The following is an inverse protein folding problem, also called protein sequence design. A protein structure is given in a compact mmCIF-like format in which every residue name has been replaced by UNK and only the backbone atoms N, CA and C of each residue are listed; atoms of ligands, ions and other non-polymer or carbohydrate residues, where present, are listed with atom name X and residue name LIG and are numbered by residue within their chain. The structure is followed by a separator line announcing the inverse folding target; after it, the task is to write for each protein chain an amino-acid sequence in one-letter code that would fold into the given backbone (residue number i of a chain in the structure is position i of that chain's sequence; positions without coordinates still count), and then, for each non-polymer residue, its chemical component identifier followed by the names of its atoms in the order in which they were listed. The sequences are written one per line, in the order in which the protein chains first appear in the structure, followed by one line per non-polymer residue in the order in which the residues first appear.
data_IF_839002934505
#
_entry.id   IF_839002934505
#
_cell.length_a   1.000
_cell.length_b   1.000
_cell.length_c   1.000
_cell.angle_alpha   90.00
_cell.angle_beta   90.00
_cell.angle_gamma   90.00
#
_symmetry.space_group_name_H-M   'P 1'
#
loop_
_entity.id
_entity.type
_entity.pdbx_description
1 polymer ?
#
# COMPACT_ATOMS: atom_id res chain seq x y z
N UNK A 1 -4.47 -7.92 24.40
CA UNK A 1 -4.46 -6.65 24.13
C UNK A 1 -4.87 -6.15 25.57
N UNK A 2 -4.27 -5.26 26.52
CA UNK A 2 -4.50 -4.14 27.42
C UNK A 2 -5.45 -2.71 26.50
N UNK A 3 -6.07 -2.24 27.61
CA UNK A 3 -7.21 -0.93 27.28
C UNK A 3 -6.43 -0.16 26.49
N UNK A 4 -4.94 0.01 27.20
CA UNK A 4 -4.54 1.38 26.74
C UNK A 4 -3.94 1.10 25.26
N UNK A 5 -3.27 -0.37 24.95
CA UNK A 5 -2.83 -0.63 23.40
C UNK A 5 -4.04 -0.46 22.86
N UNK A 6 -4.95 -0.97 23.02
CA UNK A 6 -6.39 -0.53 21.97
C UNK A 6 -6.46 0.64 21.83
N UNK A 7 -6.57 1.21 22.95
CA UNK A 7 -6.77 2.70 22.82
C UNK A 7 -5.71 3.67 21.71
N UNK A 8 -4.32 3.23 22.04
CA UNK A 8 -2.60 3.79 21.55
C UNK A 8 -3.08 3.33 19.69
N UNK A 9 -3.86 1.84 19.70
CA UNK A 9 -4.07 1.76 18.03
C UNK A 9 -5.23 2.59 17.94
N UNK A 10 -6.09 2.76 18.35
CA UNK A 10 -7.57 3.23 18.05
C UNK A 10 -6.76 4.93 17.18
N UNK A 11 -6.48 5.21 18.26
CA UNK A 11 -5.59 6.88 18.10
C UNK A 11 -4.58 6.39 16.67
N UNK A 12 -3.89 5.57 16.56
CA UNK A 12 -3.34 5.72 15.15
C UNK A 12 -3.76 5.75 13.95
N UNK A 13 -5.10 4.95 14.05
CA UNK A 13 -6.24 4.72 13.05
C UNK A 13 -6.64 5.69 12.70
N UNK A 14 -7.25 6.77 13.65
CA UNK A 14 -7.63 8.17 12.97
C UNK A 14 -6.33 9.40 12.66
N UNK A 15 -5.64 9.32 13.15
CA UNK A 15 -4.56 9.91 12.67
C UNK A 15 -3.70 9.69 11.44
N UNK A 16 -3.84 8.31 10.94
CA UNK A 16 -3.94 7.93 9.89
C UNK A 16 -4.70 8.07 8.55
N UNK A 17 -5.79 7.71 8.96
CA UNK A 17 -7.02 8.72 8.35
C UNK A 17 -7.31 9.76 7.61
N UNK A 18 -6.68 10.72 8.52
CA UNK A 18 -6.72 11.95 8.37
C UNK A 18 -5.68 12.75 7.57
N UNK A 19 -4.54 12.04 8.30
CA UNK A 19 -3.23 11.82 7.09
C UNK A 19 -3.48 11.47 5.68
N UNK A 20 -3.57 10.28 5.54
CA UNK A 20 -3.78 9.88 4.09
C UNK A 20 -5.30 11.00 3.55
N UNK A 21 -5.91 11.46 3.99
CA UNK A 21 -7.12 12.28 3.37
C UNK A 21 -6.13 13.82 2.82
N UNK A 22 -4.83 14.11 4.12
CA UNK A 22 -4.54 15.34 3.68
C UNK A 22 -3.51 15.09 3.14
N UNK A 23 -2.55 13.81 2.43
CA UNK A 23 -1.77 13.88 1.86
C UNK A 23 -2.65 13.93 0.69
N UNK A 24 -3.38 13.02 0.34
CA UNK A 24 -4.43 13.13 -0.68
C UNK A 24 -4.88 14.04 -1.73
N UNK A 25 -5.31 15.47 -1.19
CA UNK A 25 -5.65 16.40 -1.00
C UNK A 25 -4.58 17.57 -1.60
N UNK A 26 -3.26 17.17 -1.30
CA UNK A 26 -2.43 18.33 -0.85
C UNK A 26 -1.26 17.92 -1.50
N UNK A 27 -0.68 16.56 -1.70
CA UNK A 27 0.24 16.31 -2.28
C UNK A 27 1.15 15.60 -0.99
N UNK A 28 1.76 14.83 -1.00
CA UNK A 28 3.54 14.86 0.70
C UNK A 28 4.11 15.69 0.85
N UNK A 29 4.69 16.48 -0.52
CA UNK A 29 5.36 17.24 -0.32
C UNK A 29 4.83 19.01 0.71
N UNK A 30 3.37 19.35 0.20
CA UNK A 30 2.74 20.36 1.06
C UNK A 30 2.56 19.95 2.25
N UNK A 31 1.88 18.86 2.73
CA UNK A 31 1.94 18.43 3.72
C UNK A 31 3.02 18.67 4.86
N UNK A 32 2.28 18.95 6.17
CA UNK A 32 2.94 19.15 7.26
C UNK A 32 2.49 18.79 8.88
N UNK A 33 3.22 18.15 9.92
CA UNK A 33 3.17 17.44 10.98
C UNK A 33 1.80 18.72 11.90
N UNK A 34 2.47 19.93 11.77
CA UNK A 34 1.05 20.76 12.19
C UNK A 34 0.04 20.70 11.95
N UNK A 35 -0.40 20.75 10.47
CA UNK A 35 -1.66 20.64 10.69
C UNK A 35 -2.12 19.18 10.45
N UNK A 36 -1.76 18.57 10.65
CA UNK A 36 -2.27 16.99 10.74
C UNK A 36 -2.74 17.35 12.80
N UNK A 37 -1.87 17.86 13.12
CA UNK A 37 -2.18 17.80 14.85
C UNK A 37 -3.27 18.72 14.89
N UNK A 38 -3.41 20.11 14.50
CA UNK A 38 -4.52 20.50 14.19
C UNK A 38 -5.90 19.42 13.53
N UNK A 39 -5.53 19.25 12.64
CA UNK A 39 -6.53 18.67 11.96
C UNK A 39 -7.13 17.42 12.54
N UNK A 40 -6.97 16.79 13.86
CA UNK A 40 -6.88 15.24 14.43
C UNK A 40 -7.27 16.07 16.05
N UNK A 41 -7.23 16.94 16.04
CA UNK A 41 -6.95 17.81 17.41
C UNK A 41 -5.69 17.19 18.77
N UNK A 42 -4.90 16.91 18.33
CA UNK A 42 -3.99 16.73 19.06
C UNK A 42 -2.87 17.70 19.17
N UNK A 43 -2.54 17.44 20.33
CA UNK A 43 -0.77 18.31 20.07
C UNK A 43 0.22 17.59 19.51
N UNK A 44 0.91 18.81 18.99
CA UNK A 44 2.57 18.16 18.23
C UNK A 44 3.50 17.39 19.26
N UNK A 45 3.60 17.55 20.06
CA UNK A 45 4.41 16.27 21.08
C UNK A 45 3.31 15.24 21.12
N UNK A 46 1.99 14.84 21.61
CA UNK A 46 1.53 13.60 21.37
C UNK A 46 1.68 13.31 19.75
N UNK A 47 1.33 14.06 18.84
CA UNK A 47 1.63 13.58 17.41
C UNK A 47 2.64 12.54 17.09
N UNK A 48 3.82 13.55 17.81
CA UNK A 48 5.10 12.86 17.86
C UNK A 48 5.82 10.94 18.39
N UNK A 49 4.43 11.04 19.74
CA UNK A 49 4.29 10.01 20.13
C UNK A 49 3.88 8.84 19.80
N UNK A 50 3.12 9.06 18.36
CA UNK A 50 2.48 8.38 17.29
C UNK A 50 3.42 7.53 16.36
N UNK A 51 4.21 8.71 15.65
CA UNK A 51 4.80 8.97 14.61
C UNK A 51 6.19 9.77 14.70
N UNK A 52 7.26 9.15 14.64
CA UNK A 52 9.00 10.41 15.03
C UNK A 52 8.70 11.04 14.03
N UNK A 53 8.43 10.60 12.83
CA UNK A 53 8.73 11.36 11.48
C UNK A 53 7.53 11.92 10.58
N UNK A 54 7.52 12.71 9.60
CA UNK A 54 6.62 12.72 8.28
C UNK A 54 6.48 11.46 7.78
N UNK A 55 8.07 11.12 7.36
CA UNK A 55 7.87 9.91 6.56
C UNK A 55 8.23 8.72 6.83
N UNK A 56 7.86 8.07 8.53
CA UNK A 56 7.49 6.82 9.43
C UNK A 56 5.81 7.04 9.20
N UNK A 57 5.43 8.59 9.17
CA UNK A 57 3.96 8.62 9.25
C UNK A 57 3.18 8.20 7.66
N UNK A 58 3.84 8.56 6.34
CA UNK A 58 4.03 8.47 5.22
C UNK A 58 3.68 6.80 4.53
N UNK A 59 4.97 5.91 5.11
CA UNK A 59 5.42 4.50 5.42
C UNK A 59 3.76 4.13 6.22
N UNK A 60 3.21 4.19 7.12
CA UNK A 60 2.35 4.00 7.73
C UNK A 60 0.84 4.03 7.12
N UNK A 61 0.94 5.11 6.22
CA UNK A 61 0.12 5.90 5.36
C UNK A 61 -0.59 4.48 4.55
N UNK A 62 0.66 4.54 3.47
CA UNK A 62 1.04 3.87 2.65
C UNK A 62 1.19 2.37 2.92
N UNK A 63 1.12 1.79 3.89
CA UNK A 63 1.10 0.20 4.33
C UNK A 63 -0.27 -0.17 5.12
N UNK A 64 -0.65 0.54 5.67
CA UNK A 64 -2.58 0.64 5.99
C UNK A 64 -3.11 0.77 4.41
N UNK A 65 -2.79 1.11 3.97
CA UNK A 65 -3.34 1.01 2.11
C UNK A 65 -3.40 -0.34 1.95
N UNK A 66 -2.48 -0.65 1.60
CA UNK A 66 -2.15 -2.12 1.56
C UNK A 66 -2.90 -3.56 2.27
N UNK A 67 -3.32 -3.14 3.60
CA UNK A 67 -4.00 -3.80 4.36
C UNK A 67 -5.12 -5.17 3.90
N UNK A 68 -5.96 -4.36 2.94
CA UNK A 68 -6.86 -5.28 2.06
C UNK A 68 -6.73 -5.95 0.92
N UNK A 69 -5.66 -6.01 0.42
CA UNK A 69 -4.99 -7.14 -0.74
C UNK A 69 -4.53 -7.75 0.27
N UNK A 70 -3.71 -7.64 1.08
CA UNK A 70 -2.90 -8.45 2.25
C UNK A 70 -4.01 -9.44 2.71
N UNK A 71 -5.53 -8.62 3.41
CA UNK A 71 -6.00 -9.57 3.32
C UNK A 71 -6.50 -10.57 2.82
N UNK A 72 -7.02 -10.29 1.20
CA UNK A 72 -6.97 -11.38 0.21
C UNK A 72 -5.85 -12.64 0.07
N UNK A 73 -4.70 -12.93 0.48
CA UNK A 73 -3.74 -13.78 0.67
C UNK A 73 -4.29 -14.64 1.95
N UNK A 74 -4.34 -14.10 2.95
CA UNK A 74 -4.66 -14.77 4.45
C UNK A 74 -6.53 -15.20 4.66
N UNK A 75 -7.40 -14.70 3.87
CA UNK A 75 -8.50 -15.56 3.35
C UNK A 75 -8.31 -16.83 2.77
N UNK A 76 -9.58 -18.06 2.94
CA UNK A 76 -9.67 -18.84 2.24
C UNK A 76 -9.37 -18.75 0.78
N UNK A 77 -8.93 -19.49 -0.60
CA UNK A 77 -9.21 -19.66 -2.19
C UNK A 77 -10.52 -20.03 -2.39
N UNK A 78 -11.28 -19.18 -2.70
CA UNK A 78 -12.64 -18.88 -3.06
C UNK A 78 -12.56 -18.80 -4.72
N UNK A 79 -12.72 -19.75 -5.52
CA UNK A 79 -12.29 -19.98 -7.07
C UNK A 79 -11.06 -20.65 -7.14
N UNK A 80 -10.22 -19.86 -8.48
CA UNK A 80 -9.55 -20.65 -8.92
C UNK A 80 -8.02 -19.73 -8.09
N UNK A 81 -6.64 -20.11 -8.40
CA UNK A 81 -5.62 -19.41 -7.80
C UNK A 81 -5.49 -17.99 -9.35
N UNK A 82 -5.94 -18.27 -10.00
CA UNK A 82 -5.97 -17.03 -11.47
C UNK A 82 -6.91 -16.15 -11.24
N UNK A 83 -8.10 -16.56 -10.36
CA UNK A 83 -9.30 -15.51 -10.45
C UNK A 83 -8.18 -14.76 -8.98
N UNK A 84 -7.51 -14.72 -8.15
CA UNK A 84 -7.15 -14.72 -7.05
C UNK A 84 -6.34 -13.50 -7.48
N UNK A 85 -5.44 -13.59 -8.49
CA UNK A 85 -4.53 -13.05 -9.31
C UNK A 85 -5.18 -11.55 -9.91
N UNK A 86 -6.07 -11.88 -10.50
CA UNK A 86 -6.86 -10.99 -11.51
C UNK A 86 -7.65 -10.02 -10.70
N UNK A 87 -8.32 -10.81 -8.96
CA UNK A 87 -8.38 -9.74 -7.94
C UNK A 87 -7.62 -8.77 -7.61
N UNK A 88 -6.59 -9.28 -7.21
CA UNK A 88 -5.47 -8.30 -6.93
C UNK A 88 -5.17 -7.64 -7.37
N UNK A 89 -4.52 -7.75 -9.22
CA UNK A 89 -4.33 -7.04 -10.15
C UNK A 89 -5.62 -5.57 -10.28
N UNK A 90 -6.47 -6.28 -9.91
CA UNK A 90 -7.82 -5.45 -10.18
C UNK A 90 -7.57 -4.33 -9.03
N UNK A 91 -7.44 -4.35 -8.12
CA UNK A 91 -7.49 -3.99 -6.52
C UNK A 91 -6.15 -2.97 -6.85
N UNK A 92 -5.14 -3.53 -6.78
CA UNK A 92 -3.82 -2.57 -7.68
C UNK A 92 -4.18 -1.64 -8.15
N UNK A 93 -4.32 -1.87 -9.56
CA UNK A 93 -4.79 -0.76 -10.72
C UNK A 93 -5.53 0.09 -9.89
N UNK A 94 -6.78 -0.13 -9.09
CA UNK A 94 -7.79 0.56 -8.95
C UNK A 94 -7.95 2.27 -7.73
N UNK A 95 -6.57 1.08 -7.13
CA UNK A 95 -5.86 1.96 -5.89
C UNK A 95 -4.67 3.28 -6.78
N UNK A 96 -4.14 2.43 -7.78
CA UNK A 96 -3.18 3.41 -8.20
C UNK A 96 -3.80 4.84 -9.48
N UNK A 97 -4.97 3.89 -9.81
CA UNK A 97 -6.30 5.19 -10.49
C UNK A 97 -6.48 6.01 -9.65
N UNK A 98 -7.17 6.31 -7.97
CA UNK A 98 -7.83 6.54 -7.38
C UNK A 98 -6.50 7.73 -6.50
N UNK A 99 -4.96 7.55 -6.83
CA UNK A 99 -4.33 8.67 -6.14
C UNK A 99 -4.24 9.97 -6.80
N UNK A 100 -4.67 11.13 -6.49
CA UNK A 100 -4.48 12.17 -6.96
C UNK A 100 -2.43 12.66 -7.22
N UNK A 101 -2.54 12.75 -9.10
CA UNK A 101 -1.12 12.99 -9.26
C UNK A 101 -0.37 11.61 -9.65
N UNK A 102 -0.83 10.95 -9.91
CA UNK A 102 -0.43 9.88 -10.29
C UNK A 102 1.06 9.24 -10.60
N UNK A 103 2.00 8.83 -11.70
CA UNK A 103 2.95 8.39 -11.36
C UNK A 103 4.38 9.75 -10.73
N UNK A 104 3.91 10.80 -11.16
CA UNK A 104 4.99 12.30 -10.59
C UNK A 104 4.77 11.89 -8.85
N UNK A 105 3.39 11.83 -8.20
CA UNK A 105 3.44 11.53 -6.91
C UNK A 105 4.26 10.33 -6.24
N UNK A 106 4.44 9.56 -7.00
CA UNK A 106 4.84 8.28 -6.72
C UNK A 106 6.18 8.07 -6.67
N UNK A 107 6.76 8.74 -7.13
CA UNK A 107 8.30 8.87 -8.15
C UNK A 107 9.09 9.68 -6.51
N UNK A 108 8.76 10.81 -5.92
CA UNK A 108 8.94 11.87 -5.22
C UNK A 108 8.86 11.09 -3.83
N UNK A 109 7.63 10.30 -3.57
CA UNK A 109 7.67 9.39 -2.28
C UNK A 109 8.56 8.10 -1.93
N UNK A 110 8.87 7.24 -3.28
CA UNK A 110 9.56 5.73 -3.19
C UNK A 110 11.30 5.59 -2.83
N UNK A 111 11.61 6.69 -2.68
CA UNK A 111 12.57 6.87 -2.25
C UNK A 111 12.25 6.78 -0.52
N UNK A 112 11.92 7.74 -0.12
CA UNK A 112 11.42 7.34 0.87
C UNK A 112 10.68 6.29 1.88
N UNK A 113 9.99 5.61 1.32
CA UNK A 113 9.64 4.40 1.24
C UNK A 113 11.12 3.32 1.05
N UNK A 114 10.97 3.69 -0.01
CA UNK A 114 12.71 2.35 0.18
C UNK A 114 13.33 2.29 0.65
N UNK A 115 13.67 3.57 1.63
CA UNK A 115 14.69 3.88 2.76
C UNK A 115 13.73 3.02 4.06
N UNK A 116 12.27 2.78 4.39
CA UNK A 116 12.10 2.12 4.98
C UNK A 116 12.07 0.42 5.53
N UNK A 117 12.61 -0.07 6.43
CA UNK A 117 12.65 -1.39 6.33
C UNK A 117 11.38 -1.65 6.62
N UNK A 118 10.83 -1.37 7.12
CA UNK A 118 9.03 -2.07 7.30
C UNK A 118 8.20 -2.05 6.14
N UNK A 119 8.46 -0.93 5.17
CA UNK A 119 8.01 -0.92 3.64
C UNK A 119 8.31 -1.88 3.21
N UNK A 120 9.94 -2.28 3.06
CA UNK A 120 10.56 -3.74 2.56
C UNK A 120 10.30 -4.80 3.11
N UNK A 121 10.36 -4.83 4.00
CA UNK A 121 9.47 -6.24 4.47
C UNK A 121 8.58 -6.16 4.32
N UNK A 122 7.67 -5.57 3.96
CA UNK A 122 5.85 -5.83 3.69
C UNK A 122 6.08 -6.03 2.02
N UNK A 123 7.07 -4.76 1.27
CA UNK A 123 6.93 -5.41 -0.42
C UNK A 123 8.12 -7.43 -0.54
N UNK A 124 8.37 -7.22 0.43
CA UNK A 124 9.33 -8.82 0.32
C UNK A 124 8.18 -9.66 0.62
N UNK A 125 7.44 -9.63 1.42
CA UNK A 125 6.52 -10.62 2.14
C UNK A 125 5.21 -10.95 0.83
N UNK A 126 4.74 -9.52 0.57
CA UNK A 126 3.54 -9.48 -0.36
C UNK A 126 4.04 -10.10 -2.30
N UNK A 127 5.28 -9.91 -2.45
CA UNK A 127 5.89 -10.78 -3.43
C UNK A 127 6.02 -12.38 -3.21
N UNK A 128 6.04 -12.31 -2.08
CA UNK A 128 6.64 -13.62 -1.87
C UNK A 128 5.40 -14.70 -2.13
N UNK A 129 3.79 -13.75 -1.35
CA UNK A 129 2.84 -14.65 -1.44
C UNK A 129 2.31 -14.34 -3.10
N UNK A 130 2.93 -13.59 -4.01
CA UNK A 130 2.31 -13.79 -5.42
C UNK A 130 3.06 -14.65 -5.94
N UNK A 131 4.02 -14.75 -5.49
CA UNK A 131 5.22 -16.09 -5.95
C UNK A 131 3.90 -17.48 -5.94
N UNK A 132 3.76 -17.62 -4.46
CA UNK A 132 3.11 -18.95 -4.19
C UNK A 132 1.70 -18.72 -4.86
N UNK A 133 1.34 -17.62 -4.94
CA UNK A 133 -0.65 -17.97 -5.72
C UNK A 133 -0.11 -18.39 -7.14
N UNK A 134 1.31 -17.93 -7.82
CA UNK A 134 1.27 -18.00 -9.06
C UNK A 134 1.55 -19.60 -9.50
N UNK A 135 2.63 -19.89 -8.43
CA UNK A 135 2.63 -21.47 -8.79
C UNK A 135 1.43 -22.50 -8.03
N UNK A 136 0.85 -22.04 -7.35
CA UNK A 136 -0.79 -22.37 -7.45
C UNK A 136 -1.26 -23.10 -8.56
N UNK A 137 -1.28 -21.40 -9.38
CA UNK A 137 -2.23 -21.36 -10.55
C UNK A 137 -1.54 -22.05 -12.35
N UNK A 138 -0.37 -22.80 -11.83
CA UNK A 138 0.51 -23.13 -12.65
C UNK A 138 0.05 -25.01 -12.26
N UNK A 139 0.29 -25.27 -10.85
CA UNK A 139 0.07 -26.55 -10.39
C UNK A 139 -1.53 -27.24 -10.67
N UNK A 140 -2.05 -26.22 -10.61
CA UNK A 140 -3.73 -26.08 -11.33
C UNK A 140 -3.37 -26.19 -12.86
N UNK A 141 -2.80 -25.95 -13.77
CA UNK A 141 -2.73 -26.03 -15.57
C UNK A 141 -3.48 -24.86 -15.66
N UNK A 142 -3.62 -23.70 -14.25
CA UNK A 142 -4.69 -22.37 -14.75
C UNK A 142 -3.43 -21.45 -15.42
N UNK A 143 -1.85 -21.60 -15.29
CA UNK A 143 -0.81 -20.55 -16.10
C UNK A 143 -0.53 -22.26 -16.84
N UNK A 144 0.55 -21.29 -17.54
CA UNK A 144 1.22 -22.32 -18.79
C UNK A 144 2.26 -22.74 -17.43
N UNK A 145 2.70 -23.86 -17.28
CA UNK A 145 3.92 -24.21 -16.51
C UNK A 145 5.03 -24.12 -16.55
N UNK A 146 5.25 -23.96 -17.94
CA UNK A 146 6.93 -23.50 -18.41
C UNK A 146 7.40 -21.95 -18.09
N UNK A 147 6.21 -21.24 -17.48
CA UNK A 147 6.59 -19.77 -17.88
C UNK A 147 7.39 -19.28 -16.18
N UNK A 148 8.11 -18.68 -16.56
CA UNK A 148 8.74 -18.63 -15.28
C UNK A 148 7.91 -17.23 -14.28
N UNK A 149 7.94 -18.01 -13.28
CA UNK A 149 7.06 -17.44 -12.00
C UNK A 149 7.85 -15.91 -11.70
N UNK A 150 8.98 -15.61 -11.90
CA UNK A 150 9.42 -14.25 -11.69
C UNK A 150 8.82 -13.59 -12.97
N UNK A 151 9.29 -13.85 -13.91
CA UNK A 151 8.46 -13.68 -15.06
C UNK A 151 7.11 -12.59 -14.86
N UNK A 152 6.28 -13.49 -14.50
CA UNK A 152 5.04 -13.35 -14.07
C UNK A 152 4.64 -12.27 -13.26
N UNK A 153 5.08 -12.66 -12.15
CA UNK A 153 5.17 -11.76 -10.95
C UNK A 153 5.64 -10.21 -11.33
N UNK A 154 6.87 -10.03 -12.17
CA UNK A 154 7.42 -9.16 -12.53
C UNK A 154 6.63 -7.92 -13.27
N UNK A 155 5.58 -8.71 -14.80
CA UNK A 155 4.64 -8.10 -15.38
C UNK A 155 3.71 -7.52 -14.50
N UNK A 156 3.01 -8.36 -13.58
CA UNK A 156 2.03 -7.47 -12.79
C UNK A 156 2.97 -6.63 -11.95
N UNK A 157 3.90 -6.28 -12.13
CA UNK A 157 4.28 -5.03 -11.02
C UNK A 157 4.57 -3.83 -12.27
N UNK A 158 4.81 -4.25 -12.89
CA UNK A 158 4.94 -3.54 -14.37
C UNK A 158 3.84 -3.18 -15.29
N UNK A 159 2.72 -3.86 -15.23
CA UNK A 159 1.28 -2.98 -15.53
C UNK A 159 0.62 -2.27 -14.35
N UNK A 160 1.18 -2.78 -13.02
CA UNK A 160 0.81 -1.79 -12.03
C UNK A 160 1.29 -0.07 -11.83
N UNK A 161 2.53 -0.14 -12.40
CA UNK A 161 3.82 0.77 -12.80
C UNK A 161 2.60 1.22 -13.95
N UNK A 162 2.51 1.03 -15.22
CA UNK A 162 2.01 1.66 -16.17
C UNK A 162 0.67 2.27 -16.46
N UNK A 163 0.13 1.98 -15.52
CA UNK A 163 -1.21 3.06 -15.02
C UNK A 163 -1.11 4.58 -15.41
N UNK A 164 -0.38 4.67 -14.39
CA UNK A 164 -0.05 6.44 -14.36
C UNK A 164 0.19 7.24 -15.28
N UNK A 165 0.86 6.20 -16.47
CA UNK A 165 1.15 7.27 -17.52
C UNK A 165 -0.69 8.08 -18.57
N UNK A 166 -1.46 7.35 -18.41
CA UNK A 166 -2.91 7.68 -18.60
C UNK A 166 -3.68 8.55 -17.81
N UNK A 167 -3.69 9.16 -17.08
CA UNK A 167 -4.21 10.31 -16.65
C UNK A 167 -3.62 11.96 -16.65
N UNK A 168 -3.83 12.32 -18.20
CA UNK A 168 -3.68 13.73 -18.41
C UNK A 168 -5.12 14.22 -19.27
N UNK A 169 -6.26 14.35 -18.14
CA UNK A 169 -7.17 15.59 -18.37
C UNK A 169 -6.40 17.08 -19.15
N UNK A 170 -6.57 17.07 -20.53
CA UNK A 170 -6.79 18.60 -20.66
C UNK A 170 -7.04 19.51 -20.06
#
# INVERSE_FOLDING_TARGET
MSYKERAKRQREIEILKVASDLMYERGFINFNMDELAEAVGVSKPTLYQHFASKDELLVRVVLQGHEEIEALFDAPLQGTALERIETVMRMMLQRRHLAKGGMASFGLIFPILKASPLFNEHQERFRNRLYALVETAKQNGEIVATLPTPLVVSAMFVLQGSVSEHHMPE
#
